data_IF_884081234555
#
_entry.id   IF_884081234555
#
_cell.length_a   1.000
_cell.length_b   1.000
_cell.length_c   1.000
_cell.angle_alpha   90.00
_cell.angle_beta   90.00
_cell.angle_gamma   90.00
#
_symmetry.space_group_name_H-M   'P 1'
#
loop_
_entity.id
_entity.type
_entity.pdbx_description
1 polymer ?
#
# COMPACT_ATOMS: atom_id res chain seq x y z
N UNK A 1 14.92 53.01 18.98
CA UNK A 1 15.45 51.20 18.67
C UNK A 1 14.20 50.92 17.30
N UNK A 2 12.90 51.20 18.09
CA UNK A 2 11.79 50.82 17.44
C UNK A 2 11.80 51.09 15.61
N UNK A 3 12.44 52.16 15.17
CA UNK A 3 12.54 52.24 13.69
C UNK A 3 13.51 51.61 12.76
N UNK A 4 14.87 50.56 13.86
CA UNK A 4 15.43 49.92 13.15
C UNK A 4 15.22 48.71 13.30
N UNK A 5 13.98 47.99 13.70
CA UNK A 5 13.19 46.51 13.91
C UNK A 5 12.38 46.72 12.73
N UNK A 6 11.52 47.88 12.50
CA UNK A 6 10.40 47.79 11.37
C UNK A 6 11.53 47.66 9.95
N UNK A 7 12.72 48.68 10.11
CA UNK A 7 13.34 48.54 8.77
C UNK A 7 13.85 47.59 8.34
N UNK A 8 14.44 46.32 9.29
CA UNK A 8 14.83 45.28 9.35
C UNK A 8 13.40 44.09 8.88
N UNK A 9 12.25 44.00 9.51
CA UNK A 9 11.14 43.42 9.37
C UNK A 9 10.90 43.78 7.65
N UNK A 10 10.97 45.10 7.05
CA UNK A 10 10.77 45.07 5.45
C UNK A 10 11.37 44.45 4.48
N UNK A 11 12.79 45.10 5.16
CA UNK A 11 14.39 43.97 4.43
C UNK A 11 13.53 42.58 4.55
N UNK A 12 13.59 42.29 5.56
CA UNK A 12 13.13 40.63 5.45
C UNK A 12 11.81 39.75 4.38
N UNK A 13 11.11 41.01 4.26
CA UNK A 13 9.54 40.80 4.23
C UNK A 13 10.07 40.83 1.75
N UNK A 14 10.77 41.83 2.02
CA UNK A 14 11.25 42.62 0.31
C UNK A 14 12.33 41.03 -0.11
N UNK A 15 13.11 40.77 0.75
CA UNK A 15 13.55 39.81 0.45
C UNK A 15 13.27 38.42 0.17
N UNK A 16 12.25 37.98 1.15
CA UNK A 16 11.28 36.84 1.12
C UNK A 16 10.47 36.60 -0.02
N UNK A 17 9.66 38.06 -0.86
CA UNK A 17 9.09 38.26 -1.73
C UNK A 17 9.95 37.89 -3.39
N UNK A 18 11.58 38.40 -2.84
CA UNK A 18 12.24 38.22 -3.81
C UNK A 18 12.39 36.78 -4.39
N UNK A 19 12.45 36.27 -3.20
CA UNK A 19 13.15 34.29 -3.26
C UNK A 19 11.95 34.03 -3.82
N UNK A 20 10.68 34.06 -3.52
CA UNK A 20 9.06 33.58 -3.91
C UNK A 20 8.80 34.13 -5.82
N UNK A 21 9.23 34.96 -5.88
CA UNK A 21 9.14 35.27 -7.35
C UNK A 21 10.03 34.79 -8.23
N UNK A 22 11.45 34.39 -7.62
CA UNK A 22 12.90 33.46 -7.97
C UNK A 22 11.63 31.97 -8.12
N UNK A 23 11.31 31.51 -7.27
CA UNK A 23 10.75 30.33 -7.00
C UNK A 23 9.51 30.26 -7.67
N UNK A 24 8.88 31.26 -8.03
CA UNK A 24 7.79 30.75 -8.95
C UNK A 24 7.98 30.47 -10.60
N UNK A 25 9.26 31.88 -10.87
CA UNK A 25 9.75 31.54 -12.23
C UNK A 25 10.35 30.82 -12.39
N UNK A 26 10.86 29.72 -11.46
CA UNK A 26 11.79 28.54 -11.78
C UNK A 26 10.31 27.71 -11.83
N UNK A 27 9.60 27.59 -11.41
CA UNK A 27 8.54 26.75 -11.46
C UNK A 27 7.47 26.86 -12.65
N UNK A 28 7.42 28.02 -13.51
CA UNK A 28 7.35 28.59 -14.38
C UNK A 28 7.75 27.94 -15.33
N UNK A 29 9.35 28.65 -15.72
CA UNK A 29 10.61 27.35 -16.21
C UNK A 29 10.05 26.01 -16.76
N UNK A 30 10.10 25.54 -15.92
CA UNK A 30 9.86 24.26 -15.56
C UNK A 30 8.71 23.40 -16.11
N UNK A 31 7.58 24.22 -15.80
CA UNK A 31 6.12 23.64 -16.56
C UNK A 31 6.29 24.25 -17.95
N UNK A 32 7.06 25.33 -18.53
CA UNK A 32 6.71 25.38 -19.96
C UNK A 32 8.38 24.85 -20.35
N UNK A 33 8.47 24.19 -20.26
CA UNK A 33 10.13 23.16 -20.66
C UNK A 33 9.52 21.57 -20.67
N UNK A 34 8.53 21.17 -19.84
CA UNK A 34 7.73 20.04 -19.74
C UNK A 34 6.89 20.21 -20.91
N UNK A 35 5.96 21.40 -21.12
CA UNK A 35 5.01 22.03 -22.07
C UNK A 35 5.78 21.54 -23.44
N UNK A 36 6.46 22.27 -23.72
CA UNK A 36 7.69 22.54 -24.97
C UNK A 36 7.91 20.94 -25.38
N UNK A 37 8.15 20.06 -24.67
CA UNK A 37 8.59 18.97 -24.56
C UNK A 37 7.35 18.07 -25.17
N UNK A 38 6.28 18.32 -24.36
CA UNK A 38 5.07 17.56 -24.76
C UNK A 38 4.80 17.83 -26.16
N UNK A 39 4.75 18.85 -26.57
CA UNK A 39 4.98 19.13 -28.10
C UNK A 39 5.15 18.34 -29.30
N UNK A 40 6.84 18.20 -28.76
CA UNK A 40 7.41 17.31 -29.52
C UNK A 40 7.33 16.31 -29.41
N UNK A 41 6.64 15.47 -29.09
CA UNK A 41 6.27 13.85 -28.58
C UNK A 41 4.54 13.87 -29.81
N UNK A 42 4.89 13.21 -30.48
CA UNK A 42 4.18 12.76 -31.51
C UNK A 42 2.93 11.33 -30.84
N UNK A 43 1.76 12.09 -30.18
CA UNK A 43 0.88 11.60 -29.15
C UNK A 43 -0.13 11.87 -29.07
N UNK A 44 -1.33 11.17 -29.20
CA UNK A 44 -2.66 11.71 -28.87
C UNK A 44 -3.07 11.59 -27.50
N UNK A 45 -3.17 12.81 -26.92
CA UNK A 45 -3.87 12.32 -25.27
C UNK A 45 -5.49 12.19 -25.53
N UNK A 46 -5.62 11.01 -24.86
CA UNK A 46 -7.01 10.37 -24.66
C UNK A 46 -7.26 10.54 -23.04
N UNK A 47 -7.55 11.63 -22.29
CA UNK A 47 -7.82 11.63 -20.95
C UNK A 47 -9.49 11.12 -20.90
N UNK A 48 -9.59 11.48 -21.77
CA UNK A 48 -11.16 10.99 -21.63
C UNK A 48 -11.43 9.53 -21.44
N UNK A 49 -10.58 8.64 -20.99
CA UNK A 49 -10.53 7.01 -21.02
C UNK A 49 -10.19 7.02 -20.13
N UNK A 50 -9.38 7.67 -19.22
CA UNK A 50 -9.16 7.44 -17.81
C UNK A 50 -10.32 7.05 -16.67
N UNK A 51 -11.44 7.53 -16.91
CA UNK A 51 -12.35 6.93 -15.64
C UNK A 51 -12.39 6.10 -15.70
N UNK A 52 -12.52 5.16 -16.84
CA UNK A 52 -12.86 3.26 -16.39
C UNK A 52 -11.81 2.87 -15.72
N UNK A 53 -10.45 3.19 -15.21
CA UNK A 53 -9.80 2.94 -14.18
C UNK A 53 -9.81 3.32 -13.51
N UNK A 54 -11.19 4.04 -12.90
CA UNK A 54 -11.66 4.14 -11.33
C UNK A 54 -12.51 3.16 -11.02
N UNK A 55 -13.71 3.07 -12.54
CA UNK A 55 -14.69 2.59 -12.28
C UNK A 55 -15.54 2.35 -13.56
N UNK A 56 -16.56 1.18 -13.84
CA UNK A 56 -16.61 0.79 -14.88
C UNK A 56 -17.87 -0.23 -14.80
N UNK A 57 -18.85 -0.06 -16.07
CA UNK A 57 -20.06 -0.50 -16.13
C UNK A 57 -19.58 -1.48 -16.65
N UNK A 58 -19.71 -2.83 -16.08
CA UNK A 58 -19.78 -4.28 -16.61
C UNK A 58 -20.87 -5.15 -16.79
N UNK A 59 -21.17 -5.63 -18.29
CA UNK A 59 -22.70 -6.08 -18.61
C UNK A 59 -21.97 -7.77 -18.10
N UNK A 60 -23.02 -7.97 -17.05
CA UNK A 60 -23.32 -9.41 -16.42
C UNK A 60 -24.14 -10.32 -17.76
N UNK A 61 -23.76 -11.41 -17.89
CA UNK A 61 -24.14 -11.98 -18.85
C UNK A 61 -24.50 -13.14 -17.53
N UNK A 62 -25.50 -13.95 -17.61
CA UNK A 62 -25.94 -15.25 -16.91
C UNK A 62 -26.57 -16.46 -17.96
N UNK A 63 -25.47 -17.17 -18.26
CA UNK A 63 -26.13 -18.22 -19.15
C UNK A 63 -26.59 -19.68 -18.37
N UNK A 64 -26.92 -20.44 -19.10
CA UNK A 64 -27.44 -22.14 -19.04
C UNK A 64 -26.39 -22.66 -18.85
N UNK A 65 -25.47 -23.60 -17.71
CA UNK A 65 -24.79 -24.32 -18.95
C UNK A 65 -25.62 -25.72 -18.70
N UNK A 66 -26.88 -26.09 -18.68
CA UNK A 66 -27.98 -27.16 -18.89
C UNK A 66 -28.50 -27.15 -19.95
N UNK A 67 -28.68 -28.00 -20.80
CA UNK A 67 -30.21 -28.61 -21.37
C UNK A 67 -31.26 -28.72 -21.08
N UNK A 68 -32.37 -28.34 -21.15
CA UNK A 68 -33.48 -27.85 -20.35
C UNK A 68 -34.38 -26.79 -20.54
N UNK A 69 -35.72 -26.98 -19.11
CA UNK A 69 -36.31 -26.14 -19.16
C UNK A 69 -35.86 -25.07 -18.04
N UNK A 70 -37.05 -23.82 -18.44
CA UNK A 70 -36.94 -22.82 -17.14
C UNK A 70 -37.69 -23.31 -16.06
N UNK A 71 -37.75 -24.33 -14.87
CA UNK A 71 -38.67 -24.69 -13.73
C UNK A 71 -39.88 -23.73 -13.04
N UNK A 72 -38.75 -22.58 -12.50
CA UNK A 72 -39.53 -21.71 -11.75
C UNK A 72 -38.94 -20.48 -12.01
N UNK A 73 -39.35 -19.07 -11.84
CA UNK A 73 -38.61 -18.08 -11.31
C UNK A 73 -39.10 -17.45 -10.04
N UNK A 74 -38.52 -17.81 -9.16
CA UNK A 74 -38.97 -17.03 -7.69
C UNK A 74 -38.11 -15.48 -7.77
N UNK A 75 -38.90 -14.52 -7.49
CA UNK A 75 -39.14 -13.58 -7.78
C UNK A 75 -39.04 -12.79 -6.23
N UNK A 76 -37.82 -12.55 -5.69
CA UNK A 76 -37.79 -12.29 -3.62
C UNK A 76 -37.44 -10.88 -3.47
N UNK A 77 -38.14 -9.81 -3.50
CA UNK A 77 -37.62 -8.33 -3.07
C UNK A 77 -37.39 -7.69 -4.48
N UNK A 78 -36.09 -7.78 -4.81
CA UNK A 78 -35.21 -6.98 -5.73
C UNK A 78 -34.21 -8.24 -6.36
N UNK A 79 -34.44 -9.51 -6.12
CA UNK A 79 -33.79 -10.98 -6.40
C UNK A 79 -34.54 -11.80 -7.24
N UNK A 80 -34.42 -12.06 -8.22
CA UNK A 80 -34.96 -13.66 -8.79
C UNK A 80 -34.23 -14.91 -8.90
N UNK A 81 -34.77 -15.32 -8.15
CA UNK A 81 -34.11 -16.62 -8.27
C UNK A 81 -34.57 -17.96 -9.53
N UNK A 82 -33.47 -17.89 -10.58
CA UNK A 82 -34.08 -18.83 -11.98
C UNK A 82 -33.55 -20.12 -11.12
N UNK A 83 -34.41 -20.97 -11.82
CA UNK A 83 -34.56 -22.39 -11.97
C UNK A 83 -34.38 -23.06 -12.97
N UNK A 84 -32.97 -23.61 -13.50
CA UNK A 84 -33.58 -24.63 -15.07
C UNK A 84 -33.24 -26.28 -14.52
N UNK A 85 -34.18 -26.88 -15.18
CA UNK A 85 -34.27 -28.33 -14.80
C UNK A 85 -33.53 -28.87 -15.97
N UNK A 86 -32.41 -29.30 -16.25
CA UNK A 86 -32.02 -30.49 -17.09
C UNK A 86 -32.61 -32.14 -16.68
N UNK A 87 -31.97 -33.00 -18.08
CA UNK A 87 -31.39 -34.13 -17.78
C UNK A 87 -30.73 -34.79 -16.57
N UNK A 88 -29.84 -34.18 -16.16
CA UNK A 88 -28.80 -34.95 -15.56
C UNK A 88 -28.93 -33.93 -13.79
N UNK A 89 -29.94 -33.24 -13.70
CA UNK A 89 -29.92 -32.13 -12.47
C UNK A 89 -30.39 -31.10 -12.75
N UNK A 90 -30.59 -30.25 -11.77
CA UNK A 90 -30.92 -28.78 -11.65
C UNK A 90 -30.30 -27.61 -11.22
N UNK A 91 -29.90 -26.36 -11.65
CA UNK A 91 -29.06 -25.23 -11.73
C UNK A 91 -30.04 -24.27 -11.28
N UNK A 92 -29.54 -23.61 -10.13
CA UNK A 92 -30.10 -22.15 -9.88
C UNK A 92 -28.97 -20.94 -9.73
N UNK A 93 -29.94 -19.61 -10.15
CA UNK A 93 -28.78 -18.37 -10.40
C UNK A 93 -29.69 -17.72 -9.56
N UNK A 94 -29.05 -16.69 -8.80
CA UNK A 94 -29.70 -15.31 -8.42
C UNK A 94 -29.32 -14.41 -8.65
N UNK A 95 -29.96 -13.62 -9.76
CA UNK A 95 -30.36 -12.61 -10.92
C UNK A 95 -30.87 -11.19 -9.78
N UNK A 96 -30.56 -9.86 -10.21
CA UNK A 96 -31.47 -8.88 -10.49
C UNK A 96 -33.04 -9.52 -11.02
N UNK A 97 -34.17 -9.13 -10.11
CA UNK A 97 -35.42 -9.66 -10.84
C UNK A 97 -35.82 -8.81 -11.85
N UNK A 98 -35.19 -7.30 -12.39
CA UNK A 98 -35.57 -6.41 -13.62
C UNK A 98 -34.56 -6.78 -14.59
N UNK A 99 -33.51 -8.27 -14.61
CA UNK A 99 -32.78 -8.38 -15.49
C UNK A 99 -32.89 -9.69 -15.95
N UNK A 100 -34.21 -10.48 -15.80
CA UNK A 100 -34.59 -11.77 -16.30
C UNK A 100 -34.52 -11.49 -17.57
N UNK A 101 -34.29 -12.69 -18.64
CA UNK A 101 -34.66 -12.15 -20.01
C UNK A 101 -35.25 -13.54 -20.38
N UNK A 102 -35.46 -14.94 -19.61
CA UNK A 102 -36.49 -15.54 -19.87
C UNK A 102 -37.79 -15.99 -19.28
N UNK A 103 -38.63 -16.38 -19.95
CA UNK A 103 -39.63 -16.68 -19.40
C UNK A 103 -40.12 -18.32 -18.64
N UNK A 104 -40.93 -18.48 -17.40
CA UNK A 104 -41.61 -19.90 -17.18
C UNK A 104 -41.73 -20.85 -18.16
N UNK A 105 -41.21 -22.16 -18.45
CA UNK A 105 -41.32 -22.61 -19.20
C UNK A 105 -40.67 -22.98 -20.83
N UNK A 106 -39.74 -21.90 -20.61
CA UNK A 106 -38.94 -21.43 -21.76
C UNK A 106 -37.81 -22.68 -22.45
N UNK A 107 -37.85 -23.19 -23.40
CA UNK A 107 -36.92 -24.26 -23.36
C UNK A 107 -35.35 -23.54 -23.65
N UNK A 108 -34.23 -24.34 -22.73
CA UNK A 108 -32.89 -23.42 -22.46
C UNK A 108 -32.08 -24.19 -23.35
N UNK A 109 -30.90 -23.90 -23.81
CA UNK A 109 -29.95 -24.77 -24.09
C UNK A 109 -28.61 -24.38 -23.44
N UNK A 110 -27.45 -25.24 -23.43
CA UNK A 110 -26.67 -24.44 -23.12
C UNK A 110 -25.73 -23.65 -23.66
N UNK A 111 -25.17 -22.07 -23.17
CA UNK A 111 -25.19 -20.82 -23.72
C UNK A 111 -26.12 -20.08 -23.39
N UNK A 112 -27.33 -19.98 -23.55
CA UNK A 112 -28.02 -19.10 -23.36
C UNK A 112 -28.46 -18.12 -22.58
N UNK A 113 -28.69 -17.64 -22.52
CA UNK A 113 -28.85 -16.03 -21.89
C UNK A 113 -30.18 -16.14 -20.49
N UNK A 114 -29.73 -16.20 -19.03
CA UNK A 114 -30.86 -16.07 -18.21
C UNK A 114 -30.93 -14.66 -17.81
N UNK A 115 -30.19 -14.04 -17.50
CA UNK A 115 -30.33 -12.54 -17.68
C UNK A 115 -29.35 -11.79 -17.84
N UNK A 116 -29.48 -10.12 -17.86
CA UNK A 116 -28.54 -9.46 -18.32
C UNK A 116 -28.70 -8.39 -17.53
N UNK A 117 -27.81 -8.11 -16.37
CA UNK A 117 -27.67 -7.00 -15.99
C UNK A 117 -26.18 -6.03 -15.73
N UNK A 118 -26.31 -4.25 -15.31
CA UNK A 118 -25.08 -3.77 -15.45
C UNK A 118 -24.53 -3.35 -14.35
N UNK A 119 -23.60 -3.80 -13.57
CA UNK A 119 -23.01 -3.78 -12.23
C UNK A 119 -21.93 -2.73 -12.57
N UNK A 120 -21.80 -2.10 -11.90
CA UNK A 120 -20.38 -0.88 -11.32
C UNK A 120 -19.63 -1.79 -10.67
N UNK A 121 -18.35 -1.86 -11.12
CA UNK A 121 -17.08 -2.48 -10.75
C UNK A 121 -15.99 -1.72 -10.93
N UNK A 122 -15.18 -1.84 -9.48
CA UNK A 122 -13.92 -0.76 -9.26
C UNK A 122 -12.88 -1.46 -10.55
N UNK A 123 -12.45 0.14 -10.77
CA UNK A 123 -11.35 -0.10 -11.88
C UNK A 123 -10.42 -0.33 -11.55
N UNK A 124 -8.96 -0.58 -12.79
CA UNK A 124 -7.35 -1.20 -12.44
C UNK A 124 -7.19 -0.55 -11.25
N UNK A 125 -7.06 0.90 -11.36
CA UNK A 125 -6.25 1.75 -10.87
C UNK A 125 -6.61 1.82 -8.88
N UNK A 126 -7.82 1.53 -9.10
CA UNK A 126 -8.50 1.57 -7.51
C UNK A 126 -8.14 0.39 -6.88
N UNK A 127 -8.12 -0.41 -7.57
CA UNK A 127 -8.04 -2.30 -7.03
C UNK A 127 -6.40 -2.24 -6.81
N UNK A 128 -5.60 -1.81 -7.88
CA UNK A 128 -4.00 -1.69 -7.19
C UNK A 128 -3.71 -0.62 -6.05
N UNK A 129 -4.13 0.24 -5.99
CA UNK A 129 -3.89 1.03 -4.84
C UNK A 129 -4.27 0.34 -3.57
N UNK A 130 -5.75 -0.42 -3.56
CA UNK A 130 -6.16 -1.38 -2.44
C UNK A 130 -5.16 -2.05 -2.08
N UNK A 131 -4.31 -2.78 -2.74
CA UNK A 131 -3.37 -3.89 -2.82
C UNK A 131 -2.22 -3.00 -2.16
N UNK A 132 -1.84 -2.17 -2.91
CA UNK A 132 -0.83 -1.34 -2.62
C UNK A 132 -0.63 -0.88 -0.99
N UNK A 133 -2.22 -0.13 -0.33
CA UNK A 133 -2.42 0.14 0.98
C UNK A 133 -2.01 -1.43 1.84
N UNK A 134 -2.92 -2.33 1.48
CA UNK A 134 -3.19 -3.84 2.20
C UNK A 134 -2.02 -4.38 2.03
N UNK A 135 -1.16 -4.49 1.53
CA UNK A 135 0.62 -5.04 1.00
C UNK A 135 0.94 -4.26 2.65
N UNK A 136 1.01 -2.80 2.76
CA UNK A 136 2.14 -1.45 3.41
C UNK A 136 1.49 -1.83 4.63
N UNK A 137 0.54 -2.08 4.61
CA UNK A 137 -0.25 -2.03 6.42
C UNK A 137 0.06 -3.54 7.05
N UNK A 138 0.16 -4.20 5.92
CA UNK A 138 0.37 -5.64 6.66
C UNK A 138 1.98 -5.60 6.83
N UNK A 139 2.45 -5.23 5.79
CA UNK A 139 4.65 -5.40 6.55
C UNK A 139 4.75 -4.73 7.29
N UNK A 140 4.05 -3.25 7.24
CA UNK A 140 4.37 -1.94 8.79
C UNK A 140 4.21 -2.92 9.71
N UNK A 141 3.06 -3.75 10.14
CA UNK A 141 2.63 -4.31 11.47
C UNK A 141 3.98 -5.37 11.64
N UNK A 142 4.10 -6.50 10.53
CA UNK A 142 5.35 -7.21 11.30
C UNK A 142 6.66 -6.74 11.38
N UNK A 143 7.25 -6.01 10.26
CA UNK A 143 8.01 -4.99 10.16
C UNK A 143 8.28 -4.07 11.91
N UNK A 144 7.53 -3.35 12.21
CA UNK A 144 7.39 -3.05 13.55
C UNK A 144 7.79 -4.43 14.43
N UNK A 145 7.31 -5.10 14.51
CA UNK A 145 6.91 -6.33 15.68
C UNK A 145 8.48 -6.67 15.19
N UNK A 146 9.18 -7.05 14.12
CA UNK A 146 10.35 -7.53 13.88
C UNK A 146 11.31 -6.18 14.41
N UNK A 147 11.09 -5.28 14.20
CA UNK A 147 12.14 -4.06 14.55
C UNK A 147 11.96 -3.38 16.08
N UNK A 148 11.38 -4.03 16.81
CA UNK A 148 11.06 -3.80 18.38
C UNK A 148 11.86 -5.02 18.64
N UNK A 149 11.59 -6.11 18.29
CA UNK A 149 12.37 -7.39 18.62
C UNK A 149 14.26 -6.66 18.34
N UNK A 150 14.14 -6.57 16.81
CA UNK A 150 15.77 -6.20 16.76
C UNK A 150 16.02 -4.75 17.21
N UNK A 151 15.77 -3.81 17.73
CA UNK A 151 15.94 -2.89 18.77
C UNK A 151 16.29 -3.01 20.13
N UNK A 152 15.60 -4.42 20.87
CA UNK A 152 15.60 -4.74 22.17
C UNK A 152 17.11 -5.44 21.98
N UNK A 153 17.06 -6.41 20.54
CA UNK A 153 18.42 -7.52 21.09
C UNK A 153 19.59 -6.35 20.91
N UNK A 154 19.53 -5.35 19.47
CA UNK A 154 20.56 -4.06 19.60
C UNK A 154 21.05 -3.58 20.62
N UNK A 155 20.19 -3.49 21.99
CA UNK A 155 20.73 -2.66 22.85
C UNK A 155 21.45 -3.39 23.98
N UNK A 156 20.95 -5.08 23.90
CA UNK A 156 21.10 -6.02 24.83
C UNK A 156 22.87 -5.66 25.19
N UNK A 157 23.49 -6.50 26.33
CA UNK A 157 24.61 -6.47 26.52
C UNK A 157 24.87 -8.05 26.13
N UNK A 158 23.75 -8.63 26.01
CA UNK A 158 24.50 -10.04 25.17
C UNK A 158 24.85 -10.16 23.91
N UNK A 159 26.40 -10.44 24.07
CA UNK A 159 26.95 -10.32 22.70
C UNK A 159 26.29 -11.29 21.31
N UNK A 160 25.43 -12.37 21.62
CA UNK A 160 24.76 -13.18 20.53
C UNK A 160 23.69 -12.22 20.14
N UNK A 161 22.55 -11.49 20.74
CA UNK A 161 21.69 -11.01 20.17
C UNK A 161 22.13 -9.85 20.03
N UNK A 162 23.01 -9.01 20.23
CA UNK A 162 23.79 -7.90 19.81
C UNK A 162 24.03 -7.88 18.11
N UNK A 163 24.95 -9.23 18.32
CA UNK A 163 25.50 -9.40 16.89
C UNK A 163 24.58 -10.01 15.84
N UNK A 164 23.86 -11.00 16.02
CA UNK A 164 22.32 -11.38 15.16
C UNK A 164 21.46 -10.13 15.06
N UNK A 165 21.35 -9.47 16.22
CA UNK A 165 20.64 -7.73 15.16
C UNK A 165 21.35 -6.89 14.53
N UNK A 166 22.44 -7.05 14.66
CA UNK A 166 23.88 -6.37 13.70
C UNK A 166 23.70 -7.32 12.38
N UNK A 167 24.34 -8.30 12.06
CA UNK A 167 24.14 -8.93 10.71
C UNK A 167 22.81 -8.45 9.86
N UNK A 168 22.02 -8.54 10.80
CA UNK A 168 20.34 -8.67 10.25
C UNK A 168 20.46 -7.19 9.61
N UNK A 169 20.36 -5.98 10.42
CA UNK A 169 19.93 -5.05 9.60
C UNK A 169 21.59 -4.43 8.73
N UNK A 170 22.14 -4.86 8.91
CA UNK A 170 23.62 -4.25 8.00
C UNK A 170 23.13 -5.23 6.78
N UNK A 171 23.11 -6.44 6.62
CA UNK A 171 22.80 -7.46 5.30
C UNK A 171 21.78 -6.73 4.78
N UNK A 172 20.37 -6.36 5.45
CA UNK A 172 19.23 -5.74 5.17
C UNK A 172 19.22 -4.23 4.17
N UNK A 173 20.03 -3.64 5.21
CA UNK A 173 19.97 -2.49 4.71
C UNK A 173 21.12 -2.07 3.34
N UNK A 174 21.85 -2.90 3.71
CA UNK A 174 23.31 -2.96 2.67
C UNK A 174 23.18 -3.57 1.35
N UNK A 175 21.60 -4.26 0.98
CA UNK A 175 21.28 -4.89 -0.20
C UNK A 175 20.19 -4.24 -1.08
N UNK A 176 19.89 -3.96 -1.92
CA UNK A 176 18.56 -3.78 -2.74
C UNK A 176 17.42 -4.12 -2.46
N UNK A 177 16.50 -3.75 -1.93
CA UNK A 177 14.81 -3.89 -1.78
C UNK A 177 14.66 -4.92 -2.99
N UNK A 178 14.70 -5.04 -4.50
CA UNK A 178 14.40 -5.18 -5.34
C UNK A 178 14.66 -6.73 -5.22
N UNK A 179 16.26 -6.96 -4.74
CA UNK A 179 16.92 -8.41 -4.93
C UNK A 179 16.39 -9.02 -3.52
N UNK A 180 16.15 -8.19 -2.60
CA UNK A 180 16.04 -8.72 -1.79
C UNK A 180 14.03 -9.93 -1.82
N UNK A 181 13.61 -8.99 -2.41
CA UNK A 181 11.93 -9.68 -3.12
C UNK A 181 12.04 -10.52 -4.04
N UNK A 182 12.88 -10.78 -4.48
CA UNK A 182 13.18 -11.60 -5.86
C UNK A 182 13.76 -13.08 -4.96
N UNK A 183 14.60 -12.71 -3.87
CA UNK A 183 15.11 -13.93 -3.11
C UNK A 183 13.42 -14.48 -2.57
N UNK A 184 13.69 -13.68 -1.38
CA UNK A 184 11.88 -14.11 -0.75
C UNK A 184 10.83 -14.84 -1.82
N UNK A 185 10.27 -14.32 -3.11
CA UNK A 185 9.55 -14.99 -4.09
C UNK A 185 10.22 -16.48 -4.81
N UNK A 186 11.42 -15.82 -5.51
CA UNK A 186 11.79 -17.32 -6.12
C UNK A 186 13.03 -18.49 -5.16
N UNK A 187 13.39 -17.99 -4.39
CA UNK A 187 14.14 -18.71 -3.64
C UNK A 187 13.72 -19.62 -2.51
N UNK A 188 12.97 -18.52 -1.48
CA UNK A 188 12.59 -19.05 -0.22
C UNK A 188 11.23 -19.61 -0.42
N UNK A 189 10.06 -19.21 -1.63
CA UNK A 189 9.07 -19.22 -2.07
C UNK A 189 8.99 -20.48 -2.64
N UNK A 190 10.27 -21.05 -3.27
CA UNK A 190 10.31 -21.95 -3.74
C UNK A 190 10.12 -23.04 -2.77
N UNK A 191 11.61 -23.42 -2.53
CA UNK A 191 12.09 -23.99 -1.20
C UNK A 191 11.07 -24.40 -0.02
N UNK A 192 9.88 -23.19 0.30
CA UNK A 192 8.72 -22.97 1.23
C UNK A 192 7.95 -24.22 0.56
N UNK A 193 7.41 -23.55 -0.38
CA UNK A 193 6.16 -24.91 -1.13
C UNK A 193 6.27 -25.69 -1.61
N UNK A 194 7.25 -26.29 -2.01
CA UNK A 194 8.05 -27.88 -2.21
C UNK A 194 7.90 -28.28 -0.92
N UNK A 195 8.71 -28.04 0.45
CA UNK A 195 8.69 -28.36 1.57
C UNK A 195 7.23 -28.85 1.98
N UNK A 196 6.52 -27.41 2.05
CA UNK A 196 4.70 -27.78 2.10
C UNK A 196 4.23 -28.88 1.63
N UNK A 197 4.10 -28.88 -0.05
CA UNK A 197 3.69 -30.26 -0.65
C UNK A 197 4.22 -31.41 -0.75
N UNK A 198 5.52 -31.63 -0.16
CA UNK A 198 5.80 -32.16 0.61
C UNK A 198 4.94 -33.35 2.01
N UNK A 199 4.76 -32.52 2.41
CA UNK A 199 3.89 -32.53 3.70
C UNK A 199 2.30 -32.85 3.38
N UNK A 200 2.29 -32.82 2.14
CA UNK A 200 0.70 -32.80 1.80
C UNK A 200 0.04 -31.23 2.18
N UNK A 201 0.38 -30.06 2.60
CA UNK A 201 -0.11 -29.17 2.04
C UNK A 201 0.06 -27.92 1.65
N UNK A 202 -1.12 -27.15 1.71
CA UNK A 202 -1.56 -26.38 -0.10
C UNK A 202 -0.29 -24.90 -0.18
N UNK A 203 -0.64 -24.38 -1.11
CA UNK A 203 1.05 -23.46 -1.88
C UNK A 203 0.53 -22.39 -0.82
N UNK A 204 1.34 -21.54 -0.74
CA UNK A 204 1.32 -19.97 -0.01
C UNK A 204 1.47 -18.91 -1.26
N UNK A 205 0.42 -18.24 -0.95
CA UNK A 205 0.68 -17.11 -2.31
C UNK A 205 1.43 -16.34 -2.65
N UNK A 206 2.00 -15.65 -3.73
CA UNK A 206 3.33 -14.62 -4.06
C UNK A 206 2.59 -13.11 -3.05
N UNK A 207 1.34 -13.05 -2.55
CA UNK A 207 1.31 -11.91 -1.69
C UNK A 207 2.04 -12.22 -0.78
N UNK A 208 1.72 -13.52 0.09
CA UNK A 208 2.74 -13.60 1.35
C UNK A 208 3.97 -13.33 1.56
N UNK A 209 4.48 -13.75 0.09
CA UNK A 209 5.96 -13.63 0.23
C UNK A 209 6.44 -12.40 0.17
N UNK A 210 5.65 -11.31 -0.67
CA UNK A 210 5.48 -9.57 -0.48
C UNK A 210 5.93 -9.46 0.39
N UNK A 211 4.71 -9.66 1.47
CA UNK A 211 4.59 -9.07 2.81
C UNK A 211 5.74 -9.00 3.66
N UNK A 212 6.03 -10.87 3.30
CA UNK A 212 7.50 -10.81 4.59
C UNK A 212 8.80 -10.12 3.76
N UNK A 213 8.82 -10.08 3.02
CA UNK A 213 10.18 -9.14 2.34
C UNK A 213 10.47 -7.74 2.63
N UNK A 214 9.17 -7.11 2.31
CA UNK A 214 8.65 -5.95 2.62
C UNK A 214 8.49 -5.89 4.30
N UNK A 215 7.80 -6.79 4.84
CA UNK A 215 8.41 -6.50 6.51
C UNK A 215 9.41 -7.02 7.14
N UNK A 216 10.59 -7.64 6.56
CA UNK A 216 12.13 -7.74 6.60
C UNK A 216 12.83 -6.95 6.81
N UNK A 217 12.40 -6.27 5.28
CA UNK A 217 13.30 -4.60 4.82
C UNK A 217 13.09 -3.68 5.60
N UNK A 218 11.78 -3.63 6.12
CA UNK A 218 10.95 -2.66 6.94
C UNK A 218 11.72 -2.66 8.30
N UNK A 219 11.57 -3.92 8.99
CA UNK A 219 12.16 -4.73 10.68
C UNK A 219 13.33 -4.08 10.60
N UNK A 220 14.46 -4.09 9.63
CA UNK A 220 15.54 -3.36 9.52
C UNK A 220 15.65 -2.15 9.95
N UNK A 221 15.05 -1.33 9.31
CA UNK A 221 14.83 0.37 9.54
C UNK A 221 14.46 0.39 10.78
N UNK A 222 13.22 -0.29 11.58
CA UNK A 222 12.65 -0.35 12.29
C UNK A 222 13.22 -0.23 13.73
N UNK A 223 13.75 -1.81 13.62
CA UNK A 223 15.29 -1.69 14.47
C UNK A 223 16.29 -1.09 14.58
N UNK A 224 17.03 0.70 14.20
CA UNK A 224 17.45 1.41 13.88
C UNK A 224 16.79 2.97 14.73
N UNK A 225 15.13 2.73 14.39
CA UNK A 225 14.68 3.84 14.89
C UNK A 225 14.06 3.53 16.21
N UNK A 226 13.86 2.26 16.56
CA UNK A 226 13.73 1.73 17.86
C UNK A 226 14.95 1.52 18.63
N UNK A 227 15.66 1.27 18.69
CA UNK A 227 17.57 1.80 19.15
C UNK A 227 17.83 2.57 19.18
N UNK A 228 17.61 3.98 18.09
CA UNK A 228 17.95 5.29 18.16
C UNK A 228 17.10 6.33 19.08
N UNK A 229 15.65 5.66 19.27
CA UNK A 229 14.53 6.21 20.27
C UNK A 229 14.81 5.84 21.79
N UNK A 230 15.38 4.92 21.90
CA UNK A 230 15.57 4.19 23.03
C UNK A 230 17.16 5.39 23.84
N UNK A 231 17.99 5.55 22.71
CA UNK A 231 19.25 5.75 23.46
C UNK A 231 19.13 7.68 23.20
N UNK A 232 17.91 8.09 22.85
CA UNK A 232 18.17 9.66 22.64
C UNK A 232 17.68 9.61 24.13
N UNK A 233 17.20 8.89 24.98
CA UNK A 233 16.65 9.45 26.53
C UNK A 233 17.85 9.81 27.35
N UNK A 234 18.24 10.80 27.88
CA UNK A 234 19.00 11.19 28.43
C UNK A 234 19.45 10.44 29.85
N UNK A 235 20.69 10.48 29.78
CA UNK A 235 21.28 9.42 31.07
C UNK A 235 21.58 9.52 32.10
N UNK A 236 20.70 10.89 32.37
CA UNK A 236 20.38 11.16 33.68
C UNK A 236 19.03 10.79 33.95
N UNK A 237 17.85 10.71 33.08
CA UNK A 237 16.57 9.46 33.71
C UNK A 237 17.14 7.93 34.34
N UNK A 238 17.91 7.57 33.21
CA UNK A 238 18.81 6.47 33.94
C UNK A 238 19.31 6.20 35.06
N UNK A 239 19.72 7.51 35.54
CA UNK A 239 21.09 7.55 36.82
C UNK A 239 19.99 7.88 37.61
N UNK A 240 18.78 8.85 37.70
CA UNK A 240 18.03 8.98 38.90
C UNK A 240 17.17 7.59 39.15
N UNK A 241 16.51 6.88 38.40
CA UNK A 241 15.88 5.91 38.27
C UNK A 241 16.32 4.87 39.05
N UNK A 242 18.24 4.84 39.01
CA UNK A 242 19.40 4.01 39.55
C UNK A 242 19.42 4.34 41.19
N UNK A 243 19.32 5.59 41.19
CA UNK A 243 19.28 6.43 43.02
C UNK A 243 18.28 6.24 43.40
N UNK A 244 16.57 5.97 42.83
CA UNK A 244 15.64 5.65 43.66
C UNK A 244 15.47 3.95 44.15
N UNK A 245 16.82 2.83 43.63
CA UNK A 245 16.95 1.92 43.48
C UNK A 245 15.84 0.84 42.31
N UNK A 246 15.92 1.40 41.57
CA UNK A 246 15.33 1.15 40.59
C UNK A 246 16.09 -0.33 39.44
N UNK A 247 15.48 -1.84 39.27
CA UNK A 247 16.58 -2.10 38.60
C UNK A 247 16.47 -1.86 37.10
N UNK A 248 17.60 -2.31 36.21
CA UNK A 248 17.54 -2.35 34.70
C UNK A 248 15.74 -2.31 34.07
N UNK A 249 15.51 -3.16 34.36
CA UNK A 249 13.99 -4.00 33.91
C UNK A 249 13.36 -2.88 34.26
N UNK A 250 12.86 -2.31 35.49
CA UNK A 250 11.98 -1.34 35.83
C UNK A 250 12.34 -0.27 35.32
N UNK A 251 13.22 0.01 35.36
CA UNK A 251 13.81 1.75 34.48
C UNK A 251 13.64 1.74 33.16
N UNK A 252 13.72 0.27 32.85
CA UNK A 252 13.33 0.63 30.96
C UNK A 252 11.78 0.62 31.15
N UNK A 253 11.19 -0.13 31.85
CA UNK A 253 9.52 -0.20 31.71
C UNK A 253 8.90 0.96 31.60
N UNK A 254 9.39 1.57 33.27
CA UNK A 254 8.51 2.47 33.26
C UNK A 254 8.95 4.27 33.51
N UNK A 255 9.73 4.21 32.45
CA UNK A 255 10.77 5.48 32.90
C UNK A 255 11.47 5.51 31.26
N UNK A 256 11.94 5.06 30.71
CA UNK A 256 12.59 4.87 29.56
C UNK A 256 11.90 4.21 28.13
N UNK A 257 11.07 3.48 28.33
CA UNK A 257 9.94 2.85 27.33
C UNK A 257 9.23 4.02 26.49
N UNK A 258 8.06 4.31 27.52
CA UNK A 258 6.96 5.09 27.78
C UNK A 258 7.91 6.39 26.85
N UNK A 259 9.19 6.82 27.03
CA UNK A 259 9.99 8.33 26.46
C UNK A 259 10.25 8.42 24.92
N UNK A 260 10.50 7.36 25.22
CA UNK A 260 11.86 6.14 23.87
C UNK A 260 10.12 5.94 22.75
N UNK A 261 9.19 5.63 23.07
CA UNK A 261 8.06 5.67 22.71
C UNK A 261 7.56 6.56 21.92
N UNK A 262 7.22 7.75 22.60
CA UNK A 262 7.02 9.08 21.91
C UNK A 262 7.86 9.55 20.64
N UNK A 263 9.31 9.29 20.79
CA UNK A 263 9.92 9.78 19.90
C UNK A 263 10.33 8.76 18.61
N UNK A 264 10.24 7.62 18.75
CA UNK A 264 10.04 6.28 18.08
C UNK A 264 8.74 6.64 17.10
N UNK A 265 7.32 6.88 17.29
CA UNK A 265 6.01 7.29 16.28
C UNK A 265 6.38 8.15 15.41
N UNK A 266 7.58 9.08 15.17
CA UNK A 266 7.13 10.20 13.82
C UNK A 266 8.08 9.56 12.81
N UNK A 267 8.87 8.92 13.52
CA UNK A 267 10.28 8.05 12.32
C UNK A 267 9.35 6.99 11.64
N UNK A 268 8.51 6.18 12.64
CA UNK A 268 7.85 4.55 12.41
C UNK A 268 6.78 5.26 10.90
N UNK A 269 6.31 6.77 11.17
CA UNK A 269 5.09 6.93 10.20
C UNK A 269 5.71 7.25 9.06
N UNK A 270 6.97 7.76 9.33
CA UNK A 270 7.92 8.27 8.04
C UNK A 270 8.33 7.28 7.17
N UNK A 271 8.78 6.16 8.11
CA UNK A 271 8.80 4.36 7.52
C UNK A 271 7.79 3.79 6.99
N UNK A 272 6.14 3.96 7.77
CA UNK A 272 5.37 3.53 6.63
C UNK A 272 4.88 4.28 5.14
N UNK A 273 5.17 5.60 5.46
CA UNK A 273 5.03 6.28 4.02
C UNK A 273 5.97 5.66 3.17
N UNK A 274 7.59 5.33 3.34
CA UNK A 274 8.47 5.13 2.59
C UNK A 274 8.06 3.57 2.12
N UNK A 275 7.08 2.85 2.83
CA UNK A 275 6.95 1.39 2.37
C UNK A 275 6.13 1.31 1.40
N UNK A 276 4.71 1.95 1.63
CA UNK A 276 3.64 2.47 0.65
C UNK A 276 4.51 2.45 -1.14
N UNK A 277 5.76 3.52 -1.19
CA UNK A 277 6.22 3.84 -2.10
C UNK A 277 6.57 2.42 -2.35
N UNK A 278 7.84 1.88 -1.78
CA UNK A 278 8.53 0.64 -1.80
C UNK A 278 7.92 -0.49 -2.17
N UNK A 279 6.40 -0.58 -2.28
CA UNK A 279 5.39 -1.78 -2.73
C UNK A 279 5.42 -1.57 -4.03
N UNK A 280 6.06 -0.71 -4.64
CA UNK A 280 6.16 -0.88 -6.45
C UNK A 280 6.65 -1.51 -6.68
N UNK A 281 7.63 -2.18 -5.78
CA UNK A 281 8.38 -3.24 -6.32
C UNK A 281 8.33 -4.45 -6.71
N UNK A 282 6.98 -4.93 -5.77
CA UNK A 282 6.03 -6.07 -5.83
C UNK A 282 5.68 -6.62 -7.14
N UNK A 283 5.32 -5.58 -8.17
CA UNK A 283 5.02 -6.07 -9.57
C UNK A 283 6.07 -6.70 -10.04
N UNK A 284 6.96 -6.73 -9.88
CA UNK A 284 8.28 -7.73 -10.60
C UNK A 284 7.79 -9.75 -10.20
N UNK A 285 6.86 -9.73 -9.15
CA UNK A 285 6.34 -11.49 -8.21
C UNK A 285 5.07 -11.30 -8.93
N UNK A 286 4.59 -10.37 -10.10
CA UNK A 286 3.09 -10.57 -10.23
C UNK A 286 2.12 -10.53 -9.25
N UNK A 287 2.57 -9.30 -8.36
CA UNK A 287 1.35 -8.99 -7.13
C UNK A 287 0.66 -7.47 -7.90
N UNK A 288 -0.51 -7.42 -8.19
CA UNK A 288 -1.10 -6.42 -8.78
C UNK A 288 -1.60 -4.98 -7.80
N UNK A 289 -0.42 -4.59 -7.44
CA UNK A 289 -0.63 -3.53 -6.54
C UNK A 289 -0.54 -2.00 -7.78
N UNK A 290 -0.34 -1.16 -7.46
CA UNK A 290 -0.80 0.74 -8.28
C UNK A 290 0.28 0.03 -9.39
N UNK A 291 1.14 0.12 -9.11
CA UNK A 291 2.19 0.37 -10.37
C UNK A 291 2.04 -1.06 -11.67
N UNK A 292 1.81 -2.26 -10.73
CA UNK A 292 1.59 -2.95 -11.42
C UNK A 292 0.25 -3.06 -12.61
N UNK A 293 -0.75 -2.91 -12.21
CA UNK A 293 -1.74 -2.11 -12.60
C UNK A 293 -2.33 -1.01 -13.38
N UNK A 294 -1.39 0.00 -12.84
CA UNK A 294 -0.93 1.14 -14.37
C UNK A 294 -0.16 0.47 -15.54
N UNK A 295 0.81 -0.34 -15.14
CA UNK A 295 1.45 -1.12 -16.23
C UNK A 295 0.33 -2.09 -17.43
N UNK A 296 -0.17 -3.14 -16.25
CA UNK A 296 -1.55 -3.55 -17.29
C UNK A 296 -2.08 -2.39 -18.07
N UNK A 297 -2.78 -1.75 -17.41
CA UNK A 297 -3.43 -0.88 -18.13
C UNK A 297 -2.67 -0.28 -19.08
N UNK A 298 -1.63 0.00 -19.33
CA UNK A 298 -0.62 0.73 -20.09
C UNK A 298 -0.81 -0.87 -21.28
N UNK A 299 -0.27 -2.13 -21.06
CA UNK A 299 -0.33 -2.55 -22.13
C UNK A 299 -1.47 -3.28 -22.94
N UNK A 300 -2.24 -3.13 -22.45
CA UNK A 300 -3.80 -3.23 -22.98
C UNK A 300 -4.51 -1.97 -23.90
N UNK A 301 -4.40 -0.47 -23.09
CA UNK A 301 -4.58 0.37 -23.93
C UNK A 301 -3.67 1.31 -24.66
N UNK A 302 -2.41 0.58 -24.79
CA UNK A 302 -1.18 1.81 -25.29
C UNK A 302 -1.32 2.88 -24.71
N UNK A 303 -1.49 3.54 -23.95
CA UNK A 303 -1.73 4.65 -23.16
C UNK A 303 -0.52 5.24 -22.09
N UNK A 304 0.64 4.97 -22.18
CA UNK A 304 1.99 5.52 -21.31
C UNK A 304 1.62 6.23 -20.41
N UNK A 305 1.19 7.58 -21.37
CA UNK A 305 1.68 8.89 -20.39
C UNK A 305 0.42 9.25 -19.62
N UNK A 306 -0.45 9.15 -19.75
CA UNK A 306 -1.87 8.95 -18.84
C UNK A 306 -1.74 8.44 -17.85
N UNK A 307 -1.52 7.06 -18.36
CA UNK A 307 -1.78 6.06 -16.81
C UNK A 307 -0.16 6.19 -16.02
N UNK A 308 0.68 6.59 -16.43
CA UNK A 308 1.84 6.76 -15.78
C UNK A 308 2.34 8.19 -14.91
N UNK A 309 1.40 9.14 -15.48
CA UNK A 309 1.24 10.43 -14.96
C UNK A 309 -0.13 10.53 -13.81
N UNK A 310 -0.79 9.63 -14.19
CA UNK A 310 -2.01 9.16 -13.45
C UNK A 310 -1.43 8.68 -11.96
N UNK A 311 -0.59 7.39 -11.82
CA UNK A 311 -0.08 6.78 -11.31
C UNK A 311 0.66 7.09 -10.24
N UNK A 312 1.70 8.03 -10.76
CA UNK A 312 2.52 8.91 -10.25
C UNK A 312 1.55 9.54 -9.34
N UNK A 313 0.45 10.76 -9.52
CA UNK A 313 -0.26 11.71 -9.20
C UNK A 313 -1.04 10.60 -7.80
N UNK A 314 -1.56 9.45 -7.85
CA UNK A 314 -2.33 8.33 -6.99
C UNK A 314 -1.36 8.01 -5.86
N UNK A 315 0.17 7.53 -6.15
CA UNK A 315 1.02 7.34 -5.10
C UNK A 315 1.34 9.03 -4.35
N UNK A 316 1.29 10.28 -5.08
CA UNK A 316 1.41 11.21 -4.10
C UNK A 316 0.38 11.92 -3.60
N UNK A 317 -1.01 11.52 -3.70
CA UNK A 317 -2.01 12.10 -3.35
C UNK A 317 -1.96 11.10 -2.12
N UNK A 318 -1.98 10.18 -2.53
CA UNK A 318 -2.12 8.65 -1.09
C UNK A 318 -0.94 9.31 -0.06
N UNK A 319 0.01 9.86 -0.19
CA UNK A 319 1.49 9.58 0.35
C UNK A 319 1.45 10.95 1.05
N UNK A 320 1.21 12.36 0.06
CA UNK A 320 0.62 13.35 0.78
C UNK A 320 -0.56 13.33 1.94
N UNK A 321 -1.68 12.71 1.63
CA UNK A 321 -2.81 12.56 2.63
C UNK A 321 -1.98 11.80 3.79
N UNK A 322 -1.34 11.06 3.76
CA UNK A 322 -0.83 9.82 4.87
C UNK A 322 -0.19 11.05 5.47
N UNK A 323 1.29 12.05 4.64
CA UNK A 323 1.53 12.56 5.82
C UNK A 323 1.17 13.88 6.11
N UNK A 324 0.48 14.62 5.72
CA UNK A 324 -0.74 15.61 6.45
C UNK A 324 -1.39 15.14 7.93
N UNK A 325 -1.87 13.80 7.86
CA UNK A 325 -2.58 13.11 8.76
C UNK A 325 -1.34 12.43 9.97
N UNK A 326 -0.21 12.51 9.65
CA UNK A 326 0.74 11.87 10.43
C UNK A 326 1.44 13.48 11.11
N UNK A 327 1.36 14.38 10.60
CA UNK A 327 1.78 15.85 10.75
C UNK A 327 0.93 16.37 12.18
N UNK A 328 -0.48 16.30 11.13
CA UNK A 328 -1.54 16.36 12.11
C UNK A 328 -1.59 15.46 14.04
N UNK A 329 -1.48 14.49 13.67
CA UNK A 329 -1.66 13.61 14.66
C UNK A 329 -0.41 14.04 15.85
N UNK A 330 0.82 14.02 14.96
CA UNK A 330 2.04 14.19 15.62
C UNK A 330 2.17 15.87 16.57
N UNK A 331 1.41 16.92 15.92
CA UNK A 331 1.16 18.28 16.66
C UNK A 331 0.35 18.19 17.86
N UNK A 332 -0.52 17.54 17.67
CA UNK A 332 -1.74 16.71 19.07
C UNK A 332 -0.81 16.11 19.96
N UNK A 333 0.11 15.37 20.01
CA UNK A 333 0.84 14.42 20.61
C UNK A 333 1.78 14.77 21.62
N UNK A 334 2.62 15.43 21.06
CA UNK A 334 3.92 17.13 21.40
C UNK A 334 3.14 17.79 22.58
N UNK A 335 2.93 17.70 23.78
CA UNK A 335 3.08 18.86 25.14
C UNK A 335 4.00 19.88 24.73
N UNK A 336 3.89 21.26 24.62
CA UNK A 336 4.89 22.29 24.16
C UNK A 336 5.75 21.82 25.79
#
# INVERSE_FOLDING_TARGET
>A
MEKSNNIKKLAKSSRYNFWVGVFSAFCLVIAGIFYYATQKIEYVWRWNRVPIYFAYEDEIEITSELDGEVESIKKKDKNAIITVKGLDGSESHTVPAASVVVEEGESISPGDKLARYKEWKPGLLVIGLWITLKVSVMATIFGVLIGVVGGLMRISSNPALKWTSIAYVEMIRGSPLMVQILIWYFVLGTVINDLLAAYGLGRIPAFWYGVASLACFAGAYVTEIVRAGIQSIHRGQTEAARSVGMTYAQSMLHIILPQALRRILPPLAGQFISLIKDSSLLGMIAIRELTKAAREAVTSSLQPFELYMLCAVLYLVLTFTLSMAVQYLERRSQPV
#
